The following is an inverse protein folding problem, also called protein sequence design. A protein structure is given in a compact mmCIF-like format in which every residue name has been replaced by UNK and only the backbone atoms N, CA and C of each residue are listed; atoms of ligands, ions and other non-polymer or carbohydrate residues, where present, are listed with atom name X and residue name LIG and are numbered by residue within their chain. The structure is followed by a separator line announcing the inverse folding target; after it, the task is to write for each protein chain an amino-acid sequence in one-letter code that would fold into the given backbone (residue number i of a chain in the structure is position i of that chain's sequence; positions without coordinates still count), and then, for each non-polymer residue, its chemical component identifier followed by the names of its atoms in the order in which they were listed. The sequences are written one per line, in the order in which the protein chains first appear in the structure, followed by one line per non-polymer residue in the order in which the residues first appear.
data_IF_908860428850
#
_entry.id   IF_908860428850
#
_cell.length_a   1.000
_cell.length_b   1.000
_cell.length_c   1.000
_cell.angle_alpha   90.00
_cell.angle_beta   90.00
_cell.angle_gamma   90.00
#
_symmetry.space_group_name_H-M   'P 1'
#
loop_
_entity.id
_entity.type
_entity.pdbx_description
1 polymer ?
#
# COMPACT_ATOMS: atom_id res chain seq x y z
N UNK A 1 10.63 8.31 -7.07
CA UNK A 1 9.41 7.37 -7.21
C UNK A 1 8.22 7.20 -7.90
N UNK A 2 7.70 8.74 -8.26
CA UNK A 2 6.63 8.78 -9.45
C UNK A 2 6.94 8.07 -10.11
N UNK A 3 8.40 8.79 -11.19
CA UNK A 3 8.60 8.18 -12.71
C UNK A 3 8.77 6.39 -12.56
N UNK A 4 8.82 5.88 -11.90
CA UNK A 4 8.88 4.70 -11.19
C UNK A 4 7.82 3.90 -11.30
N UNK A 5 6.90 4.47 -10.60
CA UNK A 5 5.27 3.68 -10.69
C UNK A 5 4.73 4.31 -12.07
N UNK A 6 4.92 5.41 -12.76
CA UNK A 6 4.40 5.27 -13.51
C UNK A 6 4.69 4.19 -14.99
N UNK A 7 6.23 4.35 -14.93
CA UNK A 7 6.80 2.63 -15.53
C UNK A 7 6.27 1.34 -15.33
N UNK A 8 5.54 1.62 -14.53
CA UNK A 8 4.83 0.14 -13.72
C UNK A 8 5.75 -0.69 -12.88
N UNK A 9 7.25 -0.12 -12.42
CA UNK A 9 7.73 -0.55 -11.32
C UNK A 9 6.78 -0.42 -9.97
N UNK A 10 7.32 -1.46 -9.09
CA UNK A 10 6.70 -1.91 -8.04
C UNK A 10 7.75 -1.75 -7.15
N UNK A 11 7.15 -0.73 -6.30
CA UNK A 11 8.17 -0.40 -4.97
C UNK A 11 7.53 -1.08 -3.52
N UNK A 12 8.71 -0.91 -2.70
CA UNK A 12 8.61 -1.70 -1.29
C UNK A 12 8.59 -0.83 -0.23
N UNK A 13 7.96 -1.72 0.57
CA UNK A 13 7.37 -0.70 1.64
C UNK A 13 7.74 -1.47 3.06
N UNK A 14 8.73 -1.45 3.82
CA UNK A 14 8.80 -2.49 5.04
C UNK A 14 7.96 -4.03 4.46
N UNK A 15 6.75 -4.38 4.67
CA UNK A 15 6.31 -5.47 4.47
C UNK A 15 5.29 -6.07 3.64
N UNK A 16 5.11 -4.65 2.71
CA UNK A 16 4.53 -4.59 1.49
C UNK A 16 4.94 -4.20 0.05
N UNK A 17 4.32 -4.23 -0.68
CA UNK A 17 4.67 -3.41 -2.30
C UNK A 17 3.49 -2.62 -2.93
N UNK A 18 3.81 -1.75 -3.66
CA UNK A 18 2.93 -0.91 -4.01
C UNK A 18 3.24 -0.68 -5.83
N UNK A 19 2.00 -0.91 -6.60
CA UNK A 19 2.06 -0.65 -7.58
C UNK A 19 1.31 0.50 -8.29
N UNK A 20 1.27 1.19 -9.03
CA UNK A 20 0.16 2.39 -9.56
C UNK A 20 -1.29 2.35 -9.19
N UNK A 21 -1.68 0.76 -9.94
CA UNK A 21 -3.16 0.59 -9.66
C UNK A 21 -3.36 -0.14 -8.35
N UNK A 22 -2.46 -1.07 -8.10
CA UNK A 22 -2.65 -2.27 -6.53
C UNK A 22 -1.47 -2.25 -5.85
N UNK A 23 -2.25 -2.88 -4.62
CA UNK A 23 -0.94 -3.27 -3.07
C UNK A 23 -1.28 -4.47 -3.16
N UNK A 24 0.04 -4.87 -3.27
CA UNK A 24 0.53 -6.27 -2.83
C UNK A 24 0.80 -6.48 -1.27
N UNK A 25 -0.14 -6.93 -0.40
CA UNK A 25 -0.06 -7.15 1.06
C UNK A 25 0.24 -8.52 1.18
N UNK A 26 1.09 -8.55 3.10
CA UNK A 26 1.17 -9.94 3.04
C UNK A 26 -0.12 -10.79 3.91
N UNK A 27 -0.24 -12.22 3.61
CA UNK A 27 -1.71 -12.44 4.79
C UNK A 27 -0.92 -13.33 5.65
N UNK A 28 -1.64 -12.90 6.26
CA UNK A 28 -1.19 -13.23 7.91
C UNK A 28 -1.98 -14.45 8.71
N UNK A 29 -1.40 -15.87 8.49
CA UNK A 29 -1.96 -16.74 8.64
C UNK A 29 -2.98 -17.45 8.21
N UNK A 30 -2.77 -18.45 7.27
CA UNK A 30 -3.32 -19.81 7.36
C UNK A 30 -2.58 -20.94 6.93
N UNK A 31 -2.42 -21.82 7.06
CA UNK A 31 -1.64 -23.25 6.70
C UNK A 31 -1.26 -23.83 5.26
N UNK A 32 -1.39 -22.49 4.15
CA UNK A 32 -0.89 -23.12 2.77
C UNK A 32 -0.30 -21.95 2.25
N UNK A 33 0.67 -22.27 1.72
CA UNK A 33 1.72 -21.15 0.37
C UNK A 33 1.04 -20.61 -0.33
N UNK A 34 0.07 -19.40 0.05
CA UNK A 34 -0.51 -18.87 -0.80
C UNK A 34 -0.22 -17.03 -0.50
N UNK A 35 1.04 -16.89 -1.12
CA UNK A 35 1.25 -15.82 -2.05
C UNK A 35 0.93 -14.60 -1.68
N UNK A 36 1.62 -13.30 -1.96
CA UNK A 36 1.14 -11.96 -1.49
C UNK A 36 -0.19 -11.73 -2.18
N UNK A 37 -1.04 -11.13 -1.93
CA UNK A 37 -2.11 -10.94 -2.59
C UNK A 37 -2.65 -9.49 -3.52
N UNK A 38 -2.26 -9.37 -4.79
CA UNK A 38 -2.57 -8.04 -5.03
C UNK A 38 -3.86 -7.48 -4.95
N UNK A 39 -4.16 -6.48 -4.00
CA UNK A 39 -5.33 -5.58 -3.47
C UNK A 39 -5.63 -4.67 -4.53
N UNK A 40 -6.66 -4.31 -4.76
CA UNK A 40 -6.93 -2.94 -5.14
C UNK A 40 -7.17 -1.77 -4.19
N UNK A 41 -6.95 -0.58 -5.15
CA UNK A 41 -6.79 0.35 -3.86
C UNK A 41 -7.94 1.03 -3.27
N UNK A 42 -9.00 0.53 -4.20
CA UNK A 42 -10.57 0.50 -3.36
C UNK A 42 -10.67 -0.06 -2.43
N UNK A 43 -10.51 -1.10 -2.22
CA UNK A 43 -10.56 -2.25 -1.36
C UNK A 43 -9.38 -2.66 -0.23
N UNK A 44 -8.68 -1.27 -0.34
CA UNK A 44 -7.74 -0.66 0.73
C UNK A 44 -8.14 0.10 1.74
N UNK A 45 -7.50 -0.36 3.36
CA UNK A 45 -7.52 1.11 4.44
C UNK A 45 -6.41 1.25 4.77
N UNK A 46 -6.28 2.39 5.39
CA UNK A 46 -4.78 2.62 5.75
C UNK A 46 -4.92 3.28 7.43
N UNK A 47 -4.31 3.06 8.36
CA UNK A 47 -4.19 2.89 9.67
C UNK A 47 -2.95 3.43 9.87
N UNK A 48 -2.74 3.86 11.09
CA UNK A 48 -1.61 3.93 11.79
C UNK A 48 -1.43 3.46 13.37
N UNK A 49 -0.39 2.44 13.44
CA UNK A 49 -0.60 1.70 14.43
C UNK A 49 1.24 1.81 15.02
N UNK A 50 1.61 2.07 16.41
CA UNK A 50 2.46 1.23 17.01
C UNK A 50 4.01 2.13 16.37
N UNK A 51 3.85 3.10 16.08
CA UNK A 51 4.99 3.99 15.09
C UNK A 51 5.41 3.60 13.47
N UNK A 52 4.20 2.66 13.18
CA UNK A 52 4.21 2.11 11.64
C UNK A 52 2.80 2.87 10.96
N UNK A 53 3.32 3.18 9.60
CA UNK A 53 1.94 3.04 8.49
C UNK A 53 1.94 1.98 8.38
N UNK A 54 0.46 1.21 8.31
CA UNK A 54 -0.31 -0.05 7.83
C UNK A 54 -1.26 0.38 7.15
N UNK A 55 -1.30 -0.55 6.13
CA UNK A 55 -2.03 -0.63 4.74
C UNK A 55 -2.52 -1.84 4.93
N UNK A 56 -4.04 -2.53 4.65
CA UNK A 56 -4.79 -3.74 4.66
C UNK A 56 -5.86 -3.74 3.86
N UNK A 57 -6.67 -4.77 3.62
CA UNK A 57 -7.75 -5.35 2.81
C UNK A 57 -8.55 -4.92 3.88
N UNK A 58 -9.92 -3.88 3.45
CA UNK A 58 -10.64 -3.62 4.45
C UNK A 58 -11.64 -5.07 4.52
N UNK A 59 -11.94 -5.67 4.14
CA UNK A 59 -12.67 -7.05 4.03
C UNK A 59 -11.95 -8.06 4.87
N UNK A 60 -10.56 -8.57 4.36
CA UNK A 60 -9.90 -9.34 5.67
C UNK A 60 -8.60 -8.54 6.11
N UNK A 61 -8.73 -8.75 7.55
CA UNK A 61 -7.91 -8.31 8.48
C UNK A 61 -6.47 -9.18 8.59
N UNK A 62 -6.58 -10.27 7.86
CA UNK A 62 -5.88 -10.75 7.90
C UNK A 62 -4.55 -10.71 6.66
N UNK A 63 -5.08 -10.04 5.91
CA UNK A 63 -3.97 -8.95 4.67
C UNK A 63 -3.39 -7.82 4.91
N UNK A 64 -2.14 -7.79 5.50
CA UNK A 64 -2.13 -6.06 5.97
C UNK A 64 -0.48 -6.41 5.93
N UNK A 65 0.35 -5.23 5.90
CA UNK A 65 1.73 -4.89 5.49
C UNK A 65 1.83 -3.71 6.25
N UNK A 66 3.06 -3.05 7.11
CA UNK A 66 3.71 -1.82 7.77
C UNK A 66 4.83 -1.73 6.98
N UNK A 67 4.98 -0.31 6.86
CA UNK A 67 6.12 0.26 7.19
C UNK A 67 6.74 1.31 7.93
N UNK A 68 7.58 1.07 8.69
CA UNK A 68 8.40 1.99 9.92
C UNK A 68 8.60 3.69 9.52
N UNK A 69 7.79 4.53 10.34
CA UNK A 69 8.34 5.58 9.92
C UNK A 69 9.74 6.50 10.55
N UNK A 70 10.29 5.11 11.02
CA UNK A 70 12.04 6.21 11.74
C UNK A 70 12.61 4.97 10.75
N UNK A 71 12.28 3.88 10.15
CA UNK A 71 13.26 3.23 9.64
C UNK A 71 13.30 3.66 7.70
N UNK A 72 12.25 4.19 7.85
CA UNK A 72 11.56 3.99 6.19
C UNK A 72 11.38 5.51 5.55
N UNK A 73 12.42 6.72 5.36
CA UNK A 73 11.78 8.14 4.85
C UNK A 73 10.52 7.92 3.98
N UNK A 74 10.53 7.47 3.23
CA UNK A 74 9.10 7.38 1.90
C UNK A 74 8.48 6.85 2.41
N UNK A 75 7.80 6.50 3.74
CA UNK A 75 7.09 6.04 4.86
C UNK A 75 5.82 7.24 4.41
N UNK A 76 6.22 8.21 5.02
CA UNK A 76 5.64 9.53 5.17
C UNK A 76 4.97 10.08 3.65
N UNK A 77 5.57 9.62 2.44
CA UNK A 77 5.04 9.97 1.02
C UNK A 77 4.34 8.84 0.62
N UNK A 78 4.60 7.58 1.01
CA UNK A 78 3.70 6.52 0.08
C UNK A 78 2.14 6.70 1.07
N UNK A 79 2.32 7.18 2.56
CA UNK A 79 1.10 7.05 3.28
C UNK A 79 0.33 8.20 2.87
N UNK A 80 0.97 9.22 2.54
CA UNK A 80 0.24 11.17 2.25
C UNK A 80 -0.77 10.12 0.52
N UNK A 81 0.05 9.45 -0.47
CA UNK A 81 -0.16 9.04 -1.60
C UNK A 81 -1.34 7.77 -1.35
N UNK A 82 -1.34 7.23 -0.52
CA UNK A 82 -2.34 5.81 -0.55
C UNK A 82 -3.63 6.58 -0.08
N UNK A 83 -3.35 7.25 0.95
CA UNK A 83 -4.83 8.09 1.79
C UNK A 83 -5.48 9.18 0.71
N UNK A 84 -4.14 9.97 0.04
CA UNK A 84 -4.79 11.01 -1.02
C UNK A 84 -6.01 10.61 -2.64
N UNK A 85 -5.08 9.34 -2.83
CA UNK A 85 -5.58 8.18 -3.84
C UNK A 85 -7.04 8.01 -3.46
N UNK A 86 -7.18 7.52 -2.28
CA UNK A 86 -8.48 6.44 -1.71
C UNK A 86 -9.47 7.78 -1.18
N UNK A 87 -8.94 8.67 -1.12
CA UNK A 87 -9.94 9.83 -0.39
C UNK A 87 -10.72 10.12 -2.03
N UNK A 88 -9.73 10.37 -3.14
CA UNK A 88 -9.71 10.90 -4.31
C UNK A 88 -10.54 9.78 -4.85
N UNK A 89 -10.68 8.47 -4.75
CA UNK A 89 -11.09 7.60 -5.65
C UNK A 89 -10.29 7.38 -6.78
N UNK A 90 -8.84 8.03 -6.79
CA UNK A 90 -8.24 7.36 -8.05
C UNK A 90 -7.91 6.16 -8.53
N UNK A 91 -7.89 5.39 -9.65
CA UNK A 91 -7.21 4.22 -10.38
C UNK A 91 -6.08 3.79 -9.88
N UNK A 92 -5.14 5.02 -10.28
CA UNK A 92 -3.86 5.07 -9.95
C UNK A 92 -3.20 6.27 -9.03
N UNK A 93 -2.08 5.83 -8.87
CA UNK A 93 -1.39 6.78 -7.73
C UNK A 93 -0.65 8.37 -8.20
N UNK A 94 -0.40 7.80 -9.74
CA UNK A 94 -0.22 8.76 -10.54
C UNK A 94 -1.28 9.97 -11.00
N UNK A 95 -2.43 9.41 -10.99
CA UNK A 95 -3.63 10.22 -11.31
C UNK A 95 -3.89 10.98 -9.89
N UNK A 96 -3.73 10.60 -8.75
CA UNK A 96 -4.09 11.43 -7.78
C UNK A 96 -3.10 12.79 -7.84
N UNK A 97 -1.88 12.85 -8.36
CA UNK A 97 -0.47 13.89 -8.07
C UNK A 97 -0.71 14.49 -9.31
N UNK A 98 -1.17 14.38 -10.62
CA UNK A 98 -1.77 14.87 -12.11
C UNK A 98 -2.81 15.66 -11.66
N UNK A 99 -3.46 15.74 -10.66
CA UNK A 99 -4.61 16.42 -10.76
C UNK A 99 -4.73 17.54 -9.74
#
# INVERSE_FOLDING_TARGET
MLNRLEKGETLHFGSFSVEDGAITLPQHKFWSNNGLPRVRRSEVHAWSADGRFVVGKRDDRKVHGSASYIKDWDTHLIEHLIRGASKKGAAKLTDYLKG
#
